data_IF_372496041238
#
_entry.id   IF_372496041238
#
_cell.length_a   1.000
_cell.length_b   1.000
_cell.length_c   1.000
_cell.angle_alpha   90.00
_cell.angle_beta   90.00
_cell.angle_gamma   90.00
#
_symmetry.space_group_name_H-M   'P 1'
#
loop_
_entity.id
_entity.type
_entity.pdbx_description
1 polymer ?
#
# COMPACT_ATOMS: atom_id res chain seq x y z
N UNK A 1 26.11 36.48 -27.57
CA UNK A 1 25.05 36.12 -26.69
C UNK A 1 24.14 35.18 -26.52
N UNK A 2 24.96 33.99 -26.43
CA UNK A 2 24.83 32.30 -26.97
C UNK A 2 25.46 31.46 -25.87
N UNK A 3 26.09 32.10 -24.68
CA UNK A 3 26.89 31.17 -23.65
C UNK A 3 25.97 31.29 -22.43
N UNK A 4 25.15 31.92 -21.83
CA UNK A 4 24.69 32.58 -21.24
C UNK A 4 23.74 31.09 -20.83
N UNK A 5 23.06 30.54 -21.67
CA UNK A 5 21.69 29.59 -21.62
C UNK A 5 22.09 28.38 -21.32
N UNK A 6 23.22 27.50 -21.35
CA UNK A 6 23.74 26.32 -20.91
C UNK A 6 23.93 26.16 -19.39
N UNK A 7 23.83 27.39 -18.64
CA UNK A 7 24.19 27.18 -17.12
C UNK A 7 23.11 26.66 -16.62
N UNK A 8 21.29 26.56 -17.05
CA UNK A 8 20.54 26.52 -16.26
C UNK A 8 19.50 24.83 -16.68
N UNK A 9 20.45 23.93 -16.98
CA UNK A 9 20.61 22.78 -17.27
C UNK A 9 21.28 21.96 -15.99
N UNK A 10 22.05 22.83 -15.42
CA UNK A 10 22.32 21.67 -14.59
C UNK A 10 21.66 22.44 -13.15
N UNK A 11 20.61 21.17 -13.01
CA UNK A 11 20.41 19.73 -12.53
C UNK A 11 19.91 20.24 -11.32
N UNK A 12 18.44 19.65 -11.33
CA UNK A 12 17.76 19.55 -10.40
C UNK A 12 18.35 18.15 -9.47
N UNK A 13 18.94 18.26 -8.57
CA UNK A 13 19.57 17.67 -8.08
C UNK A 13 19.15 16.24 -7.36
N UNK A 14 17.95 15.42 -7.55
CA UNK A 14 16.97 14.54 -7.50
C UNK A 14 18.00 13.65 -7.09
N UNK A 15 18.42 13.49 -5.92
CA UNK A 15 18.97 12.86 -5.63
C UNK A 15 18.32 11.58 -4.94
N UNK A 16 18.00 10.34 -5.51
CA UNK A 16 17.85 9.37 -5.30
C UNK A 16 18.50 9.02 -3.73
N UNK A 17 17.66 9.23 -2.81
CA UNK A 17 18.29 8.20 -1.87
C UNK A 17 18.20 6.81 -2.33
N UNK A 18 18.38 6.36 -3.02
CA UNK A 18 18.67 5.05 -2.10
C UNK A 18 19.59 5.07 -1.03
N UNK A 19 18.85 4.96 0.02
CA UNK A 19 19.54 4.88 1.54
C UNK A 19 19.83 3.11 1.34
N UNK A 20 21.15 3.16 0.94
CA UNK A 20 22.31 2.08 1.07
C UNK A 20 21.90 1.20 2.06
N UNK A 21 20.90 1.10 2.67
CA UNK A 21 20.55 0.32 3.57
C UNK A 21 20.35 -1.07 3.32
N UNK A 22 21.70 -1.60 2.87
CA UNK A 22 21.56 -3.01 3.12
C UNK A 22 21.74 -3.45 4.69
N UNK A 23 21.20 -2.71 5.51
CA UNK A 23 20.58 -3.30 6.97
C UNK A 23 19.65 -4.31 6.07
N UNK A 24 19.13 -5.80 6.32
CA UNK A 24 18.44 -6.63 6.01
C UNK A 24 17.07 -5.84 6.60
N UNK A 25 16.27 -5.96 5.28
CA UNK A 25 14.70 -5.38 5.56
C UNK A 25 13.59 -5.83 6.17
N UNK A 26 13.36 -5.23 7.40
CA UNK A 26 12.58 -5.93 8.96
C UNK A 26 11.54 -7.14 8.28
N UNK A 27 11.41 -8.31 8.68
CA UNK A 27 11.13 -9.44 8.39
C UNK A 27 9.16 -9.14 9.56
N UNK A 28 8.77 -9.12 8.78
CA UNK A 28 6.76 -9.04 8.95
C UNK A 28 6.49 -10.13 9.02
N UNK A 29 5.59 -10.31 10.85
CA UNK A 29 4.60 -11.17 10.60
C UNK A 29 3.16 -10.55 10.42
N UNK A 30 2.30 -11.30 10.05
CA UNK A 30 0.56 -10.67 9.90
C UNK A 30 -0.27 -12.17 10.71
N UNK A 31 -0.26 -12.05 11.79
CA UNK A 31 -1.26 -12.97 12.43
C UNK A 31 -2.87 -12.40 11.75
N UNK A 32 -3.89 -13.26 11.90
CA UNK A 32 -5.03 -13.32 11.41
C UNK A 32 -5.77 -12.55 12.00
N UNK A 33 -6.34 -11.41 11.12
CA UNK A 33 -7.21 -10.03 11.89
C UNK A 33 -8.47 -10.40 12.54
N UNK A 34 -8.27 -9.71 13.44
CA UNK A 34 -9.53 -10.20 14.69
C UNK A 34 -11.01 -9.55 13.80
N UNK A 35 -12.11 -10.25 13.62
CA UNK A 35 -13.46 -10.07 12.99
C UNK A 35 -12.97 -10.29 11.01
N UNK A 36 -12.41 -10.89 10.38
CA UNK A 36 -12.16 -10.62 9.14
C UNK A 36 -12.30 -11.77 8.84
N UNK A 37 -13.69 -12.56 9.27
CA UNK A 37 -14.27 -13.63 9.18
C UNK A 37 -13.70 -14.89 7.88
N UNK A 38 -13.51 -13.71 6.52
CA UNK A 38 -13.13 -14.61 5.40
C UNK A 38 -11.78 -14.56 5.28
N UNK A 39 -10.99 -13.91 5.64
CA UNK A 39 -9.43 -13.75 5.66
C UNK A 39 -9.75 -13.05 4.73
N UNK A 40 -9.98 -12.65 4.10
CA UNK A 40 -9.86 -11.65 2.34
C UNK A 40 -8.82 -9.87 2.76
N UNK A 41 -9.34 -9.62 4.03
CA UNK A 41 -7.86 -8.29 4.51
C UNK A 41 -7.08 -8.87 5.04
N UNK A 42 -7.01 -9.57 5.71
CA UNK A 42 -5.77 -10.58 5.69
C UNK A 42 -4.96 -11.07 4.51
N UNK A 43 -5.67 -11.48 3.75
CA UNK A 43 -5.03 -11.93 2.47
C UNK A 43 -4.11 -10.94 1.49
N UNK A 44 -5.06 -9.85 1.75
CA UNK A 44 -5.40 -8.79 1.01
C UNK A 44 -3.56 -8.04 1.45
N UNK A 45 -3.63 -8.15 2.53
CA UNK A 45 -2.83 -6.89 3.69
C UNK A 45 -1.47 -8.00 3.10
N UNK A 46 -1.04 -9.40 3.47
CA UNK A 46 -0.09 -9.65 3.25
C UNK A 46 0.61 -10.02 1.60
N UNK A 47 -0.34 -10.10 0.94
CA UNK A 47 -0.02 -9.79 -0.60
C UNK A 47 0.89 -7.91 -0.75
N UNK A 48 -0.37 -7.18 -0.24
CA UNK A 48 0.50 -6.13 -0.61
C UNK A 48 1.71 -5.51 0.33
N UNK A 49 2.43 -6.48 1.55
CA UNK A 49 3.39 -6.41 1.55
C UNK A 49 4.50 -7.32 1.61
N UNK A 50 4.12 -8.09 0.29
CA UNK A 50 5.02 -8.95 -0.01
C UNK A 50 5.49 -8.38 -1.43
N UNK A 51 4.21 -7.59 -2.04
CA UNK A 51 4.88 -6.94 -3.19
C UNK A 51 5.54 -5.16 -3.03
N UNK A 52 5.44 -4.35 -2.28
CA UNK A 52 6.08 -3.46 -1.67
C UNK A 52 7.42 -3.20 -1.31
N UNK A 53 7.92 -4.19 -1.29
CA UNK A 53 9.51 -4.34 -1.50
C UNK A 53 10.39 -4.12 0.30
N UNK A 54 9.54 -3.26 0.50
CA UNK A 54 9.75 -2.96 2.43
C UNK A 54 10.11 -3.60 3.53
N UNK A 55 8.85 -4.61 3.27
CA UNK A 55 8.99 -5.63 4.09
C UNK A 55 9.26 -6.84 3.88
N UNK A 56 10.27 -8.36 4.79
CA UNK A 56 10.06 -9.65 4.33
C UNK A 56 8.84 -10.16 4.72
N UNK A 57 8.09 -10.48 4.58
CA UNK A 57 6.59 -11.91 4.90
C UNK A 57 7.32 -12.82 5.27
N UNK A 58 7.16 -13.01 6.91
CA UNK A 58 7.46 -14.44 7.27
C UNK A 58 6.32 -14.85 7.86
N UNK A 59 5.67 -16.19 7.94
CA UNK A 59 4.63 -16.63 8.49
C UNK A 59 4.90 -16.84 10.10
N UNK A 60 5.81 -16.84 10.53
CA UNK A 60 5.60 -16.39 12.35
C UNK A 60 6.64 -16.10 12.57
N UNK A 61 6.82 -15.18 14.02
CA UNK A 61 8.40 -15.00 14.23
C UNK A 61 9.16 -13.66 13.31
N UNK A 62 7.99 -13.26 13.00
CA UNK A 62 9.26 -11.72 12.28
C UNK A 62 9.58 -10.75 13.65
N UNK A 63 10.32 -10.09 12.73
CA UNK A 63 11.16 -8.61 13.78
C UNK A 63 9.93 -7.84 14.15
N UNK A 64 9.06 -7.51 13.52
CA UNK A 64 7.78 -7.00 13.60
C UNK A 64 6.17 -7.50 13.67
N UNK A 65 5.48 -7.67 14.55
CA UNK A 65 3.94 -7.99 14.30
C UNK A 65 3.20 -7.28 14.06
N UNK A 66 2.33 -6.90 12.75
CA UNK A 66 0.78 -6.60 12.24
C UNK A 66 -0.04 -6.86 12.80
N UNK A 67 -0.53 -6.64 13.91
CA UNK A 67 -1.85 -6.83 14.52
C UNK A 67 -3.28 -5.87 14.38
N UNK A 68 -4.36 -6.70 13.83
CA UNK A 68 -5.29 -5.98 13.10
C UNK A 68 -6.60 -6.71 13.78
N UNK A 69 -7.46 -5.45 14.00
CA UNK A 69 -8.85 -5.71 14.22
C UNK A 69 -9.97 -4.79 13.36
N UNK A 70 -11.24 -5.78 12.79
CA UNK A 70 -12.16 -5.20 12.11
C UNK A 70 -13.17 -4.96 12.75
N UNK A 71 -13.37 -3.28 12.65
CA UNK A 71 -13.91 -2.37 14.06
C UNK A 71 -15.79 -2.45 13.41
N UNK A 72 -15.71 -2.94 11.96
CA UNK A 72 -17.21 -2.62 11.50
C UNK A 72 -16.84 -3.33 9.79
N UNK A 73 -17.85 -3.62 9.94
CA UNK A 73 -18.19 -4.25 8.30
C UNK A 73 -19.85 -3.55 7.84
N UNK A 74 -19.79 -2.68 6.88
CA UNK A 74 -21.08 -1.87 6.66
C UNK A 74 -21.18 -2.39 5.04
N UNK A 75 -22.41 -3.05 4.91
CA UNK A 75 -22.66 -2.88 3.39
C UNK A 75 -23.78 -1.97 3.51
N UNK A 76 -23.67 -0.77 2.80
CA UNK A 76 -25.39 -0.16 2.48
C UNK A 76 -25.39 -0.39 1.29
N UNK A 77 -26.73 -0.89 0.97
CA UNK A 77 -27.47 -1.17 0.11
C UNK A 77 -27.86 0.09 -0.41
N UNK A 78 -27.10 0.61 -1.55
CA UNK A 78 -27.29 1.12 -2.71
C UNK A 78 -28.67 1.00 -3.23
N UNK A 79 -30.13 1.23 -2.72
CA UNK A 79 -31.12 1.41 -3.44
C UNK A 79 -31.00 1.62 -5.16
N UNK A 80 -31.95 1.44 -6.18
CA UNK A 80 -32.11 1.41 -7.52
C UNK A 80 -32.35 2.88 -7.28
N UNK A 81 -32.06 3.20 -8.39
CA UNK A 81 -32.75 4.62 -8.93
C UNK A 81 -33.28 4.41 -10.17
N UNK A 82 -34.55 4.55 -9.90
CA UNK A 82 -35.24 4.33 -11.13
C UNK A 82 -35.30 6.00 -12.39
N UNK A 83 -34.12 5.15 -13.34
CA UNK A 83 -34.23 6.41 -14.34
C UNK A 83 -35.70 6.64 -14.94
N UNK A 84 -35.72 8.47 -14.93
CA UNK A 84 -37.15 9.00 -15.03
C UNK A 84 -36.85 9.64 -16.60
N UNK A 85 -37.03 8.93 -17.70
CA UNK A 85 -37.65 8.61 -18.71
C UNK A 85 -37.21 7.65 -19.62
N UNK A 86 -38.34 6.69 -19.28
CA UNK A 86 -38.48 5.70 -20.77
C UNK A 86 -39.16 6.33 -22.23
N UNK A 87 -39.16 7.65 -22.17
CA UNK A 87 -40.44 7.80 -23.71
C UNK A 87 -40.32 9.32 -23.94
N UNK A 88 -38.94 9.87 -24.38
CA UNK A 88 -38.51 10.95 -25.06
C UNK A 88 -38.39 11.10 -26.52
#
# INVERSE_FOLDING_TARGET
MILLSSLLLSGCGYHVDNDDALSSFPTISVPYFKGDSDGILTDSVIKGLATSGEFNYVSKGGSVILEGVVLSDTSEHIGYQYDRDPLS
#
